data_IF_540131340121
#
_entry.id   IF_540131340121
#
_cell.length_a   1.000
_cell.length_b   1.000
_cell.length_c   1.000
_cell.angle_alpha   90.00
_cell.angle_beta   90.00
_cell.angle_gamma   90.00
#
_symmetry.space_group_name_H-M   'P 1'
#
loop_
_entity.id
_entity.type
_entity.pdbx_description
1 polymer ?
#
# COMPACT_ATOMS: atom_id res chain seq x y z
N UNK A 1 24.88 -10.26 37.43
CA UNK A 1 26.40 -11.04 36.17
C UNK A 1 25.87 -9.98 35.03
N UNK A 2 26.48 -9.16 34.20
CA UNK A 2 26.50 -8.84 33.24
C UNK A 2 27.07 -9.45 32.06
N UNK A 3 26.88 -10.17 30.82
CA UNK A 3 27.88 -10.56 29.76
C UNK A 3 26.75 -10.47 28.53
N UNK A 4 26.72 -9.92 27.34
CA UNK A 4 27.99 -9.35 26.94
C UNK A 4 27.65 -8.92 25.49
N UNK A 5 27.78 -7.21 25.11
CA UNK A 5 27.83 -6.51 24.00
C UNK A 5 28.32 -7.04 23.22
N UNK A 6 28.02 -7.75 21.53
CA UNK A 6 28.76 -7.31 20.84
C UNK A 6 28.79 -6.27 19.62
N UNK A 7 30.15 -5.08 20.14
CA UNK A 7 30.05 -4.03 18.83
C UNK A 7 30.76 -4.67 18.19
N UNK A 8 30.90 -4.16 17.09
CA UNK A 8 32.18 -4.22 15.62
C UNK A 8 32.48 -2.65 15.27
N UNK A 9 34.08 -2.47 15.91
CA UNK A 9 34.50 -1.81 14.67
C UNK A 9 35.95 -2.27 14.87
N UNK A 10 36.72 -1.41 13.71
CA UNK A 10 37.96 -2.14 13.41
C UNK A 10 38.27 -2.72 12.33
N UNK A 11 38.98 -2.32 10.86
CA UNK A 11 40.01 -1.77 11.19
C UNK A 11 40.43 -0.89 9.36
N UNK A 12 40.95 0.47 9.23
CA UNK A 12 41.11 0.88 7.97
C UNK A 12 42.53 0.83 8.04
N UNK A 13 43.35 1.21 6.74
CA UNK A 13 44.38 0.99 6.59
C UNK A 13 45.73 -0.04 5.49
N UNK A 14 45.82 -0.54 4.29
CA UNK A 14 47.26 -0.53 3.91
C UNK A 14 47.36 0.26 2.59
N UNK A 15 48.46 0.53 2.81
CA UNK A 15 48.79 1.78 1.64
C UNK A 15 50.26 1.38 1.29
N UNK A 16 50.76 0.75 -0.12
CA UNK A 16 52.09 0.93 -0.62
C UNK A 16 51.63 0.54 -2.03
N UNK A 17 52.05 1.55 -3.00
CA UNK A 17 53.28 1.79 -4.08
C UNK A 17 53.76 0.29 -4.57
N UNK A 18 53.29 0.77 -5.63
CA UNK A 18 54.30 0.15 -7.13
C UNK A 18 53.39 0.09 -8.28
N UNK A 19 53.76 1.73 -9.08
CA UNK A 19 53.95 1.41 -10.19
C UNK A 19 54.06 2.32 -10.96
N UNK A 20 54.41 3.41 -10.40
CA UNK A 20 55.27 5.11 -11.65
C UNK A 20 55.60 4.53 -12.33
N UNK A 21 55.80 4.32 -13.56
CA UNK A 21 56.62 4.13 -15.07
C UNK A 21 55.42 3.79 -15.91
N UNK A 22 55.53 5.48 -17.15
CA UNK A 22 55.23 5.23 -18.59
C UNK A 22 54.67 6.83 -18.51
N UNK A 23 55.38 7.57 -18.50
CA UNK A 23 55.83 8.70 -19.61
C UNK A 23 56.97 8.58 -20.13
N UNK A 24 56.48 8.26 -21.49
CA UNK A 24 57.31 9.22 -22.64
C UNK A 24 57.31 8.71 -23.89
N UNK A 25 56.41 9.34 -24.80
CA UNK A 25 56.81 9.44 -26.17
C UNK A 25 56.16 8.25 -27.43
N UNK A 26 55.16 8.60 -27.54
CA UNK A 26 54.58 8.87 -29.05
C UNK A 26 53.23 8.86 -29.75
N UNK A 27 53.47 10.21 -30.37
CA UNK A 27 52.81 10.70 -31.31
C UNK A 27 51.39 10.57 -31.58
N UNK A 28 50.98 12.07 -31.70
CA UNK A 28 49.37 12.48 -32.39
C UNK A 28 49.57 11.88 -33.53
N UNK A 29 48.40 11.29 -34.24
CA UNK A 29 48.12 11.56 -35.74
C UNK A 29 47.61 12.85 -35.67
N UNK A 30 48.31 13.71 -36.65
CA UNK A 30 48.11 15.10 -37.40
C UNK A 30 46.95 14.44 -38.63
N UNK A 31 46.07 14.82 -38.15
CA UNK A 31 44.66 15.35 -39.33
C UNK A 31 43.99 14.33 -39.19
N UNK A 32 42.41 14.61 -38.55
CA UNK A 32 41.39 14.51 -38.74
C UNK A 32 40.37 15.47 -37.97
N UNK A 33 39.53 16.19 -38.90
CA UNK A 33 38.68 17.07 -38.11
C UNK A 33 37.87 16.84 -36.80
N UNK A 34 38.43 17.54 -35.85
CA UNK A 34 37.71 17.18 -34.75
C UNK A 34 36.17 17.97 -34.90
N UNK A 35 35.66 17.22 -34.64
CA UNK A 35 33.65 17.70 -34.44
C UNK A 35 34.36 18.19 -33.19
N UNK A 36 33.59 19.18 -33.24
CA UNK A 36 33.67 20.68 -32.37
C UNK A 36 32.62 19.78 -31.09
N UNK A 37 33.88 19.88 -30.23
CA UNK A 37 33.18 19.32 -28.72
C UNK A 37 31.64 19.80 -28.05
N UNK A 38 31.03 21.23 -28.80
CA UNK A 38 29.38 21.29 -28.71
C UNK A 38 28.58 19.90 -29.33
N UNK A 39 29.17 19.22 -30.48
CA UNK A 39 28.32 18.37 -30.82
C UNK A 39 28.44 17.12 -29.84
N UNK A 40 29.34 16.31 -29.23
CA UNK A 40 29.41 15.59 -28.46
C UNK A 40 28.79 15.98 -26.82
N UNK A 41 28.83 17.18 -26.63
CA UNK A 41 28.03 17.78 -25.14
C UNK A 41 26.77 17.46 -25.81
N UNK A 42 26.04 18.05 -26.85
CA UNK A 42 24.46 18.01 -27.42
C UNK A 42 24.29 16.59 -27.28
N UNK A 43 24.77 15.82 -28.28
CA UNK A 43 24.54 14.24 -28.22
C UNK A 43 24.60 13.53 -26.66
N UNK A 44 25.30 13.67 -25.77
CA UNK A 44 25.37 13.31 -24.43
C UNK A 44 23.85 13.55 -23.51
N UNK A 45 23.22 15.33 -24.12
CA UNK A 45 22.20 15.78 -23.23
C UNK A 45 21.01 15.01 -24.11
N UNK A 46 20.86 14.75 -24.95
CA UNK A 46 19.57 14.29 -25.95
C UNK A 46 19.64 12.69 -25.15
N UNK A 47 21.06 12.01 -24.87
CA UNK A 47 20.88 10.55 -24.12
C UNK A 47 20.14 10.61 -22.97
N UNK A 48 21.02 11.91 -22.56
CA UNK A 48 20.20 11.73 -20.92
C UNK A 48 18.73 11.91 -20.31
N UNK A 49 18.21 12.91 -21.70
CA UNK A 49 16.83 13.88 -22.00
C UNK A 49 16.20 12.27 -22.41
N UNK A 50 16.89 11.56 -23.30
CA UNK A 50 15.72 10.31 -24.10
C UNK A 50 15.71 9.33 -22.80
N UNK A 51 17.03 9.07 -22.02
CA UNK A 51 16.84 7.90 -20.37
C UNK A 51 16.05 7.99 -19.47
N UNK A 52 16.17 9.82 -19.17
CA UNK A 52 15.25 10.15 -17.85
C UNK A 52 13.54 9.44 -18.57
N UNK A 53 13.18 9.86 -19.90
CA UNK A 53 11.62 9.65 -20.17
C UNK A 53 11.55 8.22 -20.51
N UNK A 54 12.52 7.86 -20.90
CA UNK A 54 11.90 6.22 -21.00
C UNK A 54 11.85 5.30 -19.47
N UNK A 55 12.33 5.34 -18.31
CA UNK A 55 12.47 5.09 -17.16
C UNK A 55 11.16 5.49 -16.88
N UNK A 56 10.34 6.79 -16.77
CA UNK A 56 9.01 7.30 -16.64
C UNK A 56 8.25 6.71 -17.35
N UNK A 57 8.32 6.64 -18.34
CA UNK A 57 7.02 5.65 -19.20
C UNK A 57 6.35 4.15 -18.75
N UNK A 58 7.87 3.28 -18.19
CA UNK A 58 7.29 1.85 -18.23
C UNK A 58 7.46 1.99 -16.62
N UNK A 59 6.89 2.67 -15.66
CA UNK A 59 6.81 2.50 -14.65
C UNK A 59 5.26 2.25 -14.47
N UNK A 60 4.77 2.28 -15.31
CA UNK A 60 2.66 2.62 -15.57
C UNK A 60 2.37 1.50 -16.32
N UNK A 61 2.76 -0.05 -15.70
CA UNK A 61 2.12 -1.06 -16.45
C UNK A 61 0.20 -1.46 -15.88
N UNK A 62 -0.44 -1.02 -16.57
CA UNK A 62 -1.41 -1.93 -16.69
C UNK A 62 -2.32 -2.23 -15.45
N UNK A 63 -3.57 -1.11 -15.92
CA UNK A 63 -4.94 -1.33 -15.64
C UNK A 63 -5.54 -1.53 -13.75
N UNK A 64 -5.59 -0.05 -13.11
CA UNK A 64 -6.45 0.34 -11.79
C UNK A 64 -7.04 1.68 -12.29
N UNK A 65 -8.96 1.08 -12.24
CA UNK A 65 -9.64 2.57 -12.06
C UNK A 65 -8.73 3.60 -11.05
N UNK A 66 -8.52 4.59 -11.28
CA UNK A 66 -8.63 5.61 -10.57
C UNK A 66 -8.99 5.63 -9.13
N UNK A 67 -10.34 5.20 -9.35
CA UNK A 67 -11.87 5.03 -8.34
C UNK A 67 -12.09 3.97 -7.74
N UNK A 68 -12.80 3.81 -6.70
CA UNK A 68 -13.58 2.87 -6.46
C UNK A 68 -14.98 2.60 -7.21
N UNK A 69 -15.25 1.38 -7.11
CA UNK A 69 -16.61 1.00 -7.91
C UNK A 69 -17.59 1.34 -7.31
N UNK A 70 -19.08 1.46 -7.91
CA UNK A 70 -20.34 2.18 -7.05
C UNK A 70 -20.15 0.99 -6.33
N UNK A 71 -20.17 -0.51 -6.19
CA UNK A 71 -20.80 -1.13 -5.04
C UNK A 71 -19.62 -1.41 -3.41
N UNK A 72 -18.40 -0.91 -4.32
CA UNK A 72 -17.42 -0.90 -3.67
C UNK A 72 -17.66 0.73 -2.38
N UNK A 73 -18.76 1.55 -2.98
CA UNK A 73 -18.94 2.63 -2.22
C UNK A 73 -20.15 2.63 -1.61
N UNK A 74 -20.96 1.56 -2.08
CA UNK A 74 -22.28 1.24 -1.15
C UNK A 74 -22.05 0.45 -0.08
N UNK A 75 -20.58 -0.45 -0.17
CA UNK A 75 -19.98 -1.15 1.04
C UNK A 75 -19.82 0.23 2.15
N UNK A 76 -19.18 0.83 1.44
CA UNK A 76 -18.68 1.77 2.51
C UNK A 76 -19.46 2.86 2.65
N UNK A 77 -20.46 3.22 2.20
CA UNK A 77 -21.48 3.84 2.85
C UNK A 77 -22.40 2.69 4.17
N UNK A 78 -22.88 1.53 3.97
CA UNK A 78 -23.43 0.72 4.95
C UNK A 78 -22.61 0.37 6.06
N UNK A 79 -20.68 0.52 5.79
CA UNK A 79 -20.25 0.63 7.13
C UNK A 79 -19.90 2.02 8.14
N UNK A 80 -20.34 2.56 7.62
CA UNK A 80 -20.33 4.26 7.97
C UNK A 80 -21.42 4.44 8.56
N UNK A 81 -22.46 4.36 7.83
CA UNK A 81 -24.03 4.79 8.44
C UNK A 81 -24.52 4.52 9.30
N UNK A 82 -23.95 3.88 10.32
CA UNK A 82 -24.58 3.48 11.57
C UNK A 82 -25.19 4.50 12.72
N UNK A 83 -24.00 5.91 12.36
CA UNK A 83 -23.92 6.50 13.18
C UNK A 83 -24.48 7.19 12.73
N UNK A 84 -25.66 8.16 12.80
CA UNK A 84 -26.61 9.55 12.05
C UNK A 84 -26.24 10.79 12.67
N UNK A 85 -25.32 11.02 13.58
CA UNK A 85 -24.42 12.25 13.61
C UNK A 85 -23.42 13.08 13.92
N UNK A 86 -22.59 11.60 13.74
CA UNK A 86 -20.62 12.10 13.30
C UNK A 86 -20.53 12.48 12.25
N UNK A 87 -19.77 13.75 12.38
CA UNK A 87 -18.66 14.36 11.53
C UNK A 87 -17.43 13.02 11.15
N UNK A 88 -17.92 12.61 9.46
CA UNK A 88 -16.75 11.50 9.40
C UNK A 88 -15.37 11.75 8.53
N UNK A 89 -14.38 12.04 9.40
CA UNK A 89 -13.30 12.00 8.69
C UNK A 89 -12.49 11.03 8.00
N UNK A 90 -12.21 11.28 6.43
CA UNK A 90 -11.97 10.02 5.61
C UNK A 90 -10.76 10.65 4.85
N UNK A 91 -9.83 9.78 4.92
CA UNK A 91 -8.53 10.05 4.25
C UNK A 91 -9.10 9.80 2.48
N UNK A 92 -8.27 10.53 1.86
CA UNK A 92 -8.71 10.99 0.76
C UNK A 92 -8.41 9.91 -0.24
N UNK A 93 -7.78 9.20 -0.03
CA UNK A 93 -6.96 7.73 -0.93
C UNK A 93 -7.14 6.39 0.24
N UNK A 94 -7.30 5.64 -0.86
CA UNK A 94 -7.14 3.76 0.15
C UNK A 94 -6.19 3.72 0.75
N UNK A 95 -5.95 2.95 1.48
CA UNK A 95 -4.74 2.02 1.76
C UNK A 95 -4.26 0.83 0.96
N UNK A 96 -3.28 1.09 0.16
CA UNK A 96 -2.76 -0.17 -0.62
C UNK A 96 -1.99 -1.39 -0.24
N UNK A 97 -1.67 -1.34 1.41
CA UNK A 97 -1.29 -2.12 1.84
C UNK A 97 -1.71 -3.32 2.48
N UNK A 98 -1.48 -4.52 1.59
CA UNK A 98 -1.89 -5.79 2.10
C UNK A 98 -2.19 -6.60 2.95
N UNK A 99 -0.97 -6.03 4.22
CA UNK A 99 -0.89 -6.66 5.53
C UNK A 99 -1.63 -7.25 6.43
N UNK A 100 -2.93 -6.34 6.23
CA UNK A 100 -3.96 -7.24 7.20
C UNK A 100 -4.36 -7.82 6.70
N UNK A 101 -4.81 -8.52 5.23
CA UNK A 101 -5.09 -9.77 5.16
C UNK A 101 -4.27 -10.81 5.93
N UNK A 102 -2.87 -11.06 6.23
CA UNK A 102 -2.57 -12.04 6.60
C UNK A 102 -2.58 -11.97 8.19
N UNK A 103 -2.92 -10.58 8.96
CA UNK A 103 -3.59 -10.43 10.09
C UNK A 103 -4.72 -11.10 10.25
N UNK A 104 -6.09 -11.00 9.15
CA UNK A 104 -7.02 -11.60 9.35
C UNK A 104 -6.82 -13.44 9.06
N UNK A 105 -6.07 -13.79 8.28
CA UNK A 105 -5.92 -15.04 8.15
C UNK A 105 -5.11 -15.64 9.28
N UNK A 106 -4.46 -15.06 10.04
CA UNK A 106 -3.66 -15.63 11.45
C UNK A 106 -4.93 -16.02 12.34
N UNK A 107 -6.07 -14.87 12.36
CA UNK A 107 -7.01 -15.24 13.40
C UNK A 107 -7.53 -16.49 12.80
N UNK A 108 -8.07 -16.62 11.24
CA UNK A 108 -8.35 -17.78 10.94
C UNK A 108 -8.15 -19.06 11.59
N UNK A 109 -6.57 -19.36 11.64
CA UNK A 109 -6.06 -20.48 12.52
C UNK A 109 -5.96 -20.49 14.12
N UNK A 110 -6.52 -19.58 14.84
CA UNK A 110 -6.74 -19.51 16.37
C UNK A 110 -8.20 -19.46 17.00
N UNK A 111 -9.13 -20.43 15.66
CA UNK A 111 -10.36 -20.28 16.06
C UNK A 111 -11.30 -19.07 15.71
N UNK A 112 -10.49 -18.40 16.12
CA UNK A 112 -11.64 -16.97 16.22
C UNK A 112 -12.42 -16.47 14.90
N UNK A 113 -12.19 -16.76 13.69
CA UNK A 113 -13.43 -16.53 12.39
C UNK A 113 -14.39 -17.76 12.52
N UNK A 114 -13.66 -18.85 13.10
CA UNK A 114 -14.90 -19.71 12.96
C UNK A 114 -15.96 -20.24 13.92
N UNK A 115 -16.06 -18.79 15.23
CA UNK A 115 -16.21 -18.86 15.96
C UNK A 115 -18.12 -18.49 15.56
N UNK A 116 -18.09 -17.57 14.89
CA UNK A 116 -19.23 -17.40 13.95
C UNK A 116 -19.80 -18.58 13.02
N UNK A 117 -20.82 -18.87 13.35
CA UNK A 117 -21.38 -20.41 12.46
C UNK A 117 -22.01 -19.80 11.42
N UNK A 118 -20.81 -19.22 10.16
CA UNK A 118 -20.74 -19.49 8.87
C UNK A 118 -21.40 -20.64 8.75
N UNK A 119 -22.93 -20.77 8.19
CA UNK A 119 -23.61 -21.69 7.22
C UNK A 119 -23.84 -22.07 6.40
N UNK A 120 -22.49 -21.06 6.01
CA UNK A 120 -22.42 -20.93 3.96
C UNK A 120 -20.96 -21.82 4.02
N UNK A 121 -20.49 -23.14 3.04
CA UNK A 121 -19.26 -23.44 2.68
C UNK A 121 -18.29 -22.62 2.11
N UNK A 122 -19.04 -21.22 1.51
CA UNK A 122 -18.36 -20.64 0.86
C UNK A 122 -17.63 -19.68 0.88
N UNK A 123 -17.27 -19.10 2.31
CA UNK A 123 -16.60 -18.23 3.22
C UNK A 123 -15.37 -18.66 3.14
N UNK A 124 -15.09 -19.88 3.60
CA UNK A 124 -13.96 -20.47 3.77
C UNK A 124 -12.70 -20.55 3.00
N UNK A 125 -13.92 -21.12 1.49
CA UNK A 125 -12.86 -20.83 -0.17
C UNK A 125 -12.72 -19.40 -0.37
N UNK A 126 -13.56 -18.63 -0.01
CA UNK A 126 -12.90 -17.42 -0.54
C UNK A 126 -11.84 -16.54 0.34
N UNK A 127 -11.97 -17.17 2.13
CA UNK A 127 -10.80 -16.75 2.43
C UNK A 127 -9.64 -17.02 2.27
N UNK A 128 -9.63 -18.33 1.34
CA UNK A 128 -8.25 -18.72 1.06
C UNK A 128 -7.69 -17.59 -0.77
N UNK A 129 -8.53 -17.45 -1.27
CA UNK A 129 -8.12 -16.48 -1.94
C UNK A 129 -7.60 -14.93 -1.62
N UNK A 130 -8.03 -14.56 -0.58
CA UNK A 130 -7.66 -13.41 -0.02
C UNK A 130 -6.65 -12.97 -0.23
N UNK A 131 -5.28 -13.74 -0.43
CA UNK A 131 -4.04 -13.43 -0.60
C UNK A 131 -3.75 -13.34 -1.74
N UNK A 132 -4.15 -13.33 -2.98
CA UNK A 132 -4.38 -13.31 -4.50
C UNK A 132 -4.95 -12.55 -4.22
N UNK A 133 -6.50 -11.86 -4.17
CA UNK A 133 -7.22 -10.88 -4.41
C UNK A 133 -6.16 -9.15 -3.56
N UNK A 134 -6.02 -9.76 -2.33
CA UNK A 134 -5.62 -8.98 -1.74
C UNK A 134 -3.88 -8.38 -2.62
N UNK A 135 -3.18 -8.95 -3.10
CA UNK A 135 -2.10 -8.52 -4.28
C UNK A 135 -2.28 -7.51 -5.27
N UNK A 136 -3.23 -7.64 -5.57
CA UNK A 136 -4.04 -6.60 -6.91
C UNK A 136 -4.13 -5.11 -5.83
N UNK A 137 -4.92 -5.52 -4.97
CA UNK A 137 -5.06 -3.72 -4.26
C UNK A 137 -4.23 -2.63 -4.29
N UNK A 138 -5.50 -1.81 -4.67
CA UNK A 138 -4.62 -0.62 -5.39
C UNK A 138 -5.07 1.16 -4.56
N UNK A 139 -3.71 1.78 -4.44
CA UNK A 139 -4.49 3.02 -3.86
C UNK A 139 -5.23 4.04 -4.94
N UNK A 140 -6.43 4.01 -4.62
CA UNK A 140 -7.55 4.62 -4.96
C UNK A 140 -8.17 5.80 -5.13
N UNK A 141 -8.52 6.84 -5.44
CA UNK A 141 -8.91 8.25 -4.95
C UNK A 141 -10.10 7.92 -4.74
N UNK A 142 -11.04 8.75 -3.50
CA UNK A 142 -12.08 8.25 -2.88
C UNK A 142 -13.11 9.69 -3.67
N UNK A 143 -14.02 9.79 -4.30
CA UNK A 143 -15.00 10.78 -5.20
C UNK A 143 -15.85 11.23 -3.96
N UNK A 144 -15.94 12.72 -3.38
CA UNK A 144 -16.59 13.09 -2.37
C UNK A 144 -17.98 12.73 -2.57
N UNK A 145 -18.56 12.96 -4.15
CA UNK A 145 -19.91 13.00 -4.70
C UNK A 145 -20.76 11.76 -4.24
N UNK A 146 -19.63 10.81 -4.51
CA UNK A 146 -20.49 9.17 -4.09
C UNK A 146 -20.32 8.91 -2.39
N UNK A 147 -19.88 9.83 -1.77
CA UNK A 147 -19.87 9.80 -0.22
C UNK A 147 -20.77 10.25 0.07
N UNK A 148 -21.41 10.32 1.53
CA UNK A 148 -22.32 10.70 2.43
C UNK A 148 -22.04 12.75 2.40
N UNK A 149 -22.48 13.36 2.04
CA UNK A 149 -22.59 15.00 2.74
C UNK A 149 -21.85 15.30 3.79
N UNK A 150 -21.99 14.15 5.01
CA UNK A 150 -20.86 13.85 6.26
C UNK A 150 -19.75 13.58 6.31
N UNK A 151 -19.52 13.07 5.44
CA UNK A 151 -17.90 12.65 5.20
C UNK A 151 -17.22 13.74 4.70
N UNK A 152 -16.34 14.11 5.17
CA UNK A 152 -15.16 15.28 4.77
C UNK A 152 -13.89 14.54 4.74
N UNK A 153 -13.18 14.43 3.34
CA UNK A 153 -12.46 14.22 2.78
C UNK A 153 -11.02 14.68 3.38
N UNK A 154 -9.97 14.52 3.94
CA UNK A 154 -8.39 14.63 4.54
C UNK A 154 -7.32 14.08 3.28
N UNK A 155 -6.85 15.10 3.53
CA UNK A 155 -5.57 15.30 2.28
C UNK A 155 -4.40 14.88 3.66
N UNK A 156 -4.50 15.28 4.81
CA UNK A 156 -3.11 14.97 5.53
C UNK A 156 -3.84 14.32 6.54
N UNK A 157 -1.81 13.29 6.95
CA UNK A 157 -2.35 12.04 8.07
C UNK A 157 -2.07 12.89 9.41
N UNK A 158 -2.93 13.73 9.99
CA UNK A 158 -2.72 14.30 11.20
C UNK A 158 -3.58 14.64 12.38
N UNK A 159 -4.83 14.00 11.91
CA UNK A 159 -5.71 13.99 12.88
C UNK A 159 -5.73 12.55 13.68
N UNK A 160 -5.97 12.20 15.02
CA UNK A 160 -6.91 11.10 15.81
C UNK A 160 -7.63 10.93 15.39
N UNK A 161 -9.02 11.25 14.61
CA UNK A 161 -9.91 11.27 14.09
C UNK A 161 -9.97 10.57 12.42
N UNK A 162 -9.08 11.00 11.81
CA UNK A 162 -8.57 10.30 10.73
C UNK A 162 -9.38 9.09 9.95
N UNK A 163 -10.18 8.49 9.44
CA UNK A 163 -9.88 7.20 9.17
C UNK A 163 -9.54 6.96 8.10
N UNK A 164 -9.11 5.63 7.67
CA UNK A 164 -8.14 4.80 6.77
C UNK A 164 -8.98 3.85 5.84
N UNK A 165 -9.54 3.88 4.64
CA UNK A 165 -10.52 2.24 4.17
C UNK A 165 -9.22 1.74 2.96
N UNK A 166 -8.44 0.12 3.63
CA UNK A 166 -8.59 -0.40 1.93
C UNK A 166 -9.33 -0.09 0.98
N UNK A 167 -9.35 -0.45 -0.45
CA UNK A 167 -9.69 -0.64 -1.41
C UNK A 167 -10.92 -1.98 -0.91
N UNK A 168 -12.33 -2.07 -1.22
CA UNK A 168 -12.86 -2.63 -0.51
C UNK A 168 -13.03 -4.10 -1.62
N UNK A 169 -12.78 -5.43 -0.93
CA UNK A 169 -12.24 -6.67 -1.90
C UNK A 169 -13.54 -7.13 -1.88
N UNK A 170 -14.18 -7.70 -3.28
CA UNK A 170 -15.31 -8.17 -3.51
C UNK A 170 -15.22 -9.00 -3.84
N UNK A 171 -15.81 -10.24 -3.72
CA UNK A 171 -15.31 -11.92 -4.36
C UNK A 171 -16.82 -12.87 -4.10
N UNK A 172 -17.25 -13.11 -5.12
CA UNK A 172 -18.61 -13.72 -5.27
C UNK A 172 -19.42 -13.49 -4.36
N UNK A 173 -20.33 -13.50 -3.44
CA UNK A 173 -21.13 -13.34 -2.31
C UNK A 173 -20.77 -12.53 -1.34
N UNK A 174 -19.15 -12.42 -1.16
CA UNK A 174 -18.80 -12.49 0.15
C UNK A 174 -18.22 -10.16 -0.39
N UNK A 175 -17.33 -9.66 0.58
CA UNK A 175 -16.99 -8.86 0.43
C UNK A 175 -16.38 -8.30 1.53
N UNK A 176 -15.62 -7.45 2.00
CA UNK A 176 -14.20 -7.44 2.81
C UNK A 176 -13.58 -5.88 2.77
N UNK A 177 -14.51 -5.31 4.17
CA UNK A 177 -14.04 -3.66 4.13
C UNK A 177 -12.76 -3.41 5.44
N UNK A 178 -11.56 -3.15 4.93
CA UNK A 178 -10.73 -2.89 5.88
C UNK A 178 -11.02 -1.03 6.83
N UNK A 179 -11.34 -1.46 7.98
CA UNK A 179 -10.90 0.09 8.48
C UNK A 179 -9.97 0.64 9.55
N UNK A 180 -9.25 1.38 9.50
CA UNK A 180 -7.98 1.83 10.16
C UNK A 180 -8.05 3.12 10.83
N UNK A 181 -8.28 3.28 11.96
CA UNK A 181 -8.86 4.27 12.78
C UNK A 181 -7.04 4.35 13.51
N UNK A 182 -6.68 5.17 14.07
CA UNK A 182 -5.35 5.39 15.18
C UNK A 182 -4.72 4.64 15.74
N UNK A 183 -6.59 4.23 17.04
CA UNK A 183 -6.16 3.25 17.98
C UNK A 183 -6.83 1.76 17.44
N UNK A 184 -7.20 1.51 16.53
CA UNK A 184 -8.03 0.25 16.45
C UNK A 184 -8.14 -0.36 14.35
N UNK A 185 -8.02 -1.16 14.04
CA UNK A 185 -7.99 -1.55 13.04
C UNK A 185 -9.53 -2.89 12.74
N UNK A 186 -9.85 -2.87 12.06
CA UNK A 186 -10.97 -3.68 12.10
C UNK A 186 -11.47 -4.00 10.67
N UNK A 187 -12.12 -5.10 10.10
CA UNK A 187 -12.57 -5.92 9.18
C UNK A 187 -13.84 -6.31 9.13
N UNK A 188 -15.11 -5.46 8.25
CA UNK A 188 -16.34 -5.68 8.18
C UNK A 188 -16.24 -7.13 7.15
N UNK A 189 -16.85 -7.91 7.45
CA UNK A 189 -17.58 -9.09 6.92
C UNK A 189 -18.88 -9.04 5.90
N UNK A 190 -18.90 -8.56 4.39
CA UNK A 190 -20.72 -8.55 3.97
C UNK A 190 -20.99 -9.64 3.48
N UNK A 191 -22.06 -9.81 3.49
CA UNK A 191 -23.10 -11.05 2.80
C UNK A 191 -23.30 -10.67 1.46
N UNK A 192 -23.35 -10.82 0.31
CA UNK A 192 -24.90 -10.18 -0.99
C UNK A 192 -25.73 -11.66 -0.65
N UNK A 193 -26.71 -11.33 -0.07
CA UNK A 193 -27.82 -11.98 -0.34
C UNK A 193 -28.90 -11.15 -1.10
N UNK A 194 -28.85 -12.27 -2.49
CA UNK A 194 -30.11 -11.72 -3.82
C UNK A 194 -31.04 -10.99 -3.67
N UNK A 195 -31.93 -11.42 -2.58
CA UNK A 195 -33.30 -10.61 -2.30
C UNK A 195 -32.75 -8.95 -1.56
N UNK A 196 -31.86 -9.23 -0.10
CA UNK A 196 -31.80 -8.23 0.64
C UNK A 196 -30.73 -7.08 0.19
N UNK A 197 -30.01 -7.52 -0.75
CA UNK A 197 -28.84 -7.09 -0.92
C UNK A 197 -27.51 -7.22 0.22
N UNK A 198 -26.24 -6.25 0.30
CA UNK A 198 -25.31 -6.22 1.67
C UNK A 198 -25.83 -6.59 2.59
N UNK A 199 -25.62 -7.29 3.45
CA UNK A 199 -25.90 -7.59 4.68
C UNK A 199 -24.59 -8.18 5.89
N UNK A 200 -24.37 -7.00 6.70
CA UNK A 200 -22.99 -6.83 7.95
C UNK A 200 -23.18 -8.63 8.30
N UNK A 201 -22.02 -8.89 8.49
CA UNK A 201 -22.14 -11.07 8.43
C UNK A 201 -21.56 -10.69 9.70
N UNK A 202 -20.26 -10.17 10.05
CA UNK A 202 -19.76 -10.18 11.10
C UNK A 202 -17.96 -8.70 11.31
N UNK A 203 -17.86 -8.86 12.10
CA UNK A 203 -16.75 -7.66 12.48
C UNK A 203 -15.64 -8.30 13.24
N UNK A 204 -14.75 -8.10 12.64
CA UNK A 204 -13.36 -8.63 13.16
C UNK A 204 -12.15 -7.81 13.53
N UNK A 205 -11.67 -7.30 14.86
CA UNK A 205 -11.22 -6.66 15.32
C UNK A 205 -9.55 -6.88 15.37
N UNK A 206 -8.87 -6.44 13.98
CA UNK A 206 -7.30 -6.68 13.78
C UNK A 206 -6.42 -6.56 14.55
N UNK A 207 -6.57 -4.92 15.43
CA UNK A 207 -5.79 -4.35 16.44
C UNK A 207 -6.58 -3.55 17.62
N UNK A 208 -6.35 -3.59 18.71
CA UNK A 208 -6.87 -2.60 19.36
C UNK A 208 -6.10 -1.95 20.66
N UNK A 209 -5.77 -0.83 20.79
CA UNK A 209 -4.91 -0.20 21.77
C UNK A 209 -5.84 -0.39 23.02
N UNK A 210 -5.17 -1.33 24.07
CA UNK A 210 -6.45 -1.36 25.25
C UNK A 210 -5.21 -0.25 26.32
N UNK A 211 -6.11 0.49 26.48
CA UNK A 211 -5.23 1.54 27.56
C UNK A 211 -5.76 0.64 28.87
N UNK A 212 -4.74 0.72 29.43
CA UNK A 212 -4.37 0.06 30.71
C UNK A 212 -4.42 1.37 31.56
N UNK A 213 -5.23 1.73 32.16
CA UNK A 213 -5.45 2.60 32.95
C UNK A 213 -4.93 2.14 34.45
N UNK A 214 -3.60 2.10 35.17
CA UNK A 214 -3.06 1.83 36.65
C UNK A 214 -3.65 2.97 37.53
N UNK A 215 -4.64 2.68 38.21
CA UNK A 215 -5.46 3.34 39.48
C UNK A 215 -4.85 3.11 40.45
#
# INVERSE_FOLDING_TARGET
MPSQTYGFTFCNKMKTRLGQKLILHMEMPTGEKVKSPFILLICFSLYFFLGININFATAQSESTSKELTDDQYELLSLTYHKNKNDEFKLFHQSIGDPSWIDRLLELKSEEFLLLYKFTDEELPAVLDRLPELGSELSVKFLDKNKLSSKTKLKRKREDESTVYIAEPIIYSNYAFVLIRKPKSETVYVYYRNPESGWTEECVIPLAVVIECYFG
#
